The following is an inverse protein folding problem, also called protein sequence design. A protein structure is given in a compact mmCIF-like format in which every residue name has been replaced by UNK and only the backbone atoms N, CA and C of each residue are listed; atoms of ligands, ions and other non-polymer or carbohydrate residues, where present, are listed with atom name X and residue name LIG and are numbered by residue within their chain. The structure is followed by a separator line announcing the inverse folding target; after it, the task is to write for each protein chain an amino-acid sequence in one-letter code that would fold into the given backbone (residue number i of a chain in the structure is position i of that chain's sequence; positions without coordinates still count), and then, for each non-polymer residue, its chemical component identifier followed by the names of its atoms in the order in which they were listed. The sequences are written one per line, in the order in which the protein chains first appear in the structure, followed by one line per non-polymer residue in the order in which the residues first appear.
data_IF_392398519618
#
_entry.id   IF_392398519618
#
_cell.length_a   1.000
_cell.length_b   1.000
_cell.length_c   1.000
_cell.angle_alpha   90.00
_cell.angle_beta   90.00
_cell.angle_gamma   90.00
#
_symmetry.space_group_name_H-M   'P 1'
#
loop_
_entity.id
_entity.type
_entity.pdbx_description
1 polymer ?
#
# COMPACT_ATOMS: atom_id res chain seq x y z
N UNK A 1 14.11 -7.47 -12.87
CA UNK A 1 14.83 -8.33 -11.94
C UNK A 1 16.40 -7.73 -11.84
N UNK A 2 16.52 -6.49 -10.82
CA UNK A 2 17.48 -6.05 -10.57
C UNK A 2 19.42 -6.41 -10.75
N UNK A 3 18.86 -8.34 -9.71
CA UNK A 3 20.30 -8.81 -10.12
C UNK A 3 20.54 -9.23 -11.43
N UNK A 4 19.88 -9.90 -12.24
CA UNK A 4 19.81 -10.46 -14.02
C UNK A 4 20.08 -9.08 -14.41
N UNK A 5 19.89 -8.08 -14.42
CA UNK A 5 20.35 -6.90 -15.39
C UNK A 5 20.35 -5.39 -14.19
N UNK A 6 21.40 -5.47 -14.40
CA UNK A 6 22.46 -4.81 -13.40
C UNK A 6 21.99 -3.21 -13.89
N UNK A 7 21.99 -2.23 -13.63
CA UNK A 7 21.89 -1.40 -13.97
C UNK A 7 23.23 -0.49 -14.40
N UNK A 8 23.33 0.22 -15.92
CA UNK A 8 24.95 1.34 -16.23
C UNK A 8 24.53 2.19 -15.78
N UNK A 9 23.54 2.98 -15.85
CA UNK A 9 23.08 4.33 -15.42
C UNK A 9 23.71 4.72 -14.01
N UNK A 10 24.50 5.88 -13.69
CA UNK A 10 25.28 6.27 -12.92
C UNK A 10 24.41 6.86 -12.26
N UNK A 11 23.15 7.47 -12.57
CA UNK A 11 22.75 8.56 -11.64
C UNK A 11 21.08 7.94 -10.89
N UNK A 12 21.05 6.57 -11.75
CA UNK A 12 20.65 5.70 -11.36
C UNK A 12 20.65 4.60 -9.94
N UNK A 13 22.21 4.44 -9.87
CA UNK A 13 22.98 3.77 -8.98
C UNK A 13 23.03 4.76 -7.90
N UNK A 14 23.49 5.93 -7.84
CA UNK A 14 23.52 6.58 -7.11
C UNK A 14 22.49 7.22 -6.56
N UNK A 15 20.63 7.27 -6.83
CA UNK A 15 20.11 7.25 -6.38
C UNK A 15 19.59 5.75 -5.46
N UNK A 16 20.12 4.64 -5.74
CA UNK A 16 19.74 4.07 -5.14
C UNK A 16 20.51 3.99 -3.74
N UNK A 17 21.96 4.14 -3.44
CA UNK A 17 22.86 4.01 -2.67
C UNK A 17 22.47 5.29 -2.04
N UNK A 18 21.98 6.16 -2.25
CA UNK A 18 21.21 7.43 -1.25
C UNK A 18 20.28 6.75 -0.48
N UNK A 19 19.26 6.44 -1.24
CA UNK A 19 18.24 5.26 -0.27
C UNK A 19 18.55 4.53 0.83
N UNK A 20 19.76 3.44 0.11
CA UNK A 20 20.22 2.64 1.77
C UNK A 20 20.99 3.26 2.45
N UNK A 21 21.76 4.40 2.22
CA UNK A 21 22.48 4.98 3.08
C UNK A 21 21.58 5.70 4.11
N UNK A 22 20.24 6.34 3.80
CA UNK A 22 19.78 6.73 4.64
C UNK A 22 18.92 5.73 5.61
N UNK A 23 17.98 4.75 4.79
CA UNK A 23 17.78 3.88 5.58
C UNK A 23 18.71 2.99 6.60
N UNK A 24 19.84 3.28 6.38
CA UNK A 24 21.01 2.14 7.33
C UNK A 24 21.13 3.17 8.48
N UNK A 25 20.95 4.76 8.14
CA UNK A 25 21.50 5.58 9.10
C UNK A 25 20.56 5.86 9.93
N UNK A 26 19.05 5.75 9.44
CA UNK A 26 17.67 6.13 10.58
C UNK A 26 16.90 4.72 10.34
N UNK A 27 17.17 3.96 11.09
CA UNK A 27 16.85 2.46 11.13
C UNK A 27 15.18 2.92 11.59
N UNK A 28 14.12 2.20 11.00
CA UNK A 28 13.00 2.21 11.73
C UNK A 28 12.72 0.97 11.37
N UNK A 29 11.96 0.80 12.78
CA UNK A 29 11.30 -0.89 13.11
C UNK A 29 9.96 -1.00 12.49
N UNK A 30 9.42 0.31 12.92
CA UNK A 30 8.02 0.78 12.23
C UNK A 30 7.83 0.62 10.87
N UNK A 31 9.21 1.05 9.95
CA UNK A 31 9.02 0.74 8.37
C UNK A 31 8.93 0.00 7.97
N UNK A 32 9.75 -0.84 8.66
CA UNK A 32 9.74 -2.44 8.15
C UNK A 32 8.22 -3.13 8.59
N UNK A 33 7.78 -2.77 9.78
CA UNK A 33 6.53 -3.58 10.17
C UNK A 33 5.40 -2.99 9.04
N UNK A 34 5.20 -1.79 8.60
CA UNK A 34 4.29 -1.09 7.98
C UNK A 34 4.28 -1.77 6.63
N UNK A 35 5.34 -2.28 6.06
CA UNK A 35 5.76 -2.61 4.62
C UNK A 35 5.75 -3.80 4.50
N UNK A 36 5.36 -4.96 5.72
CA UNK A 36 4.72 -6.06 5.69
C UNK A 36 3.59 -5.82 5.83
N UNK A 37 2.76 -4.97 6.53
CA UNK A 37 1.32 -4.94 6.07
C UNK A 37 0.69 -4.57 4.43
N UNK A 38 1.73 -3.98 3.55
CA UNK A 38 1.16 -3.71 2.39
C UNK A 38 1.02 -5.33 1.83
N UNK A 39 -0.37 -6.12 1.05
CA UNK A 39 -0.47 -6.22 0.36
C UNK A 39 0.02 -6.70 -0.98
N UNK A 40 0.01 -7.32 -1.86
CA UNK A 40 0.53 -7.43 -3.30
C UNK A 40 -0.60 -6.54 -3.81
N UNK A 41 -0.10 -5.61 -4.04
CA UNK A 41 -1.16 -4.69 -5.29
C UNK A 41 -1.52 -4.33 -6.63
N UNK A 42 -0.25 -4.84 -7.12
CA UNK A 42 -0.09 -5.39 -8.52
C UNK A 42 -1.33 -6.88 -8.90
N UNK A 43 -0.81 -7.44 -8.05
CA UNK A 43 -1.95 -8.44 -8.43
C UNK A 43 -3.50 -8.11 -7.90
N UNK A 44 -3.44 -7.50 -6.88
CA UNK A 44 -5.04 -7.39 -6.49
C UNK A 44 -5.42 -6.11 -7.58
N UNK A 45 -5.03 -5.34 -8.25
CA UNK A 45 -5.14 -4.10 -9.42
C UNK A 45 -5.78 -5.18 -10.67
N UNK A 46 -5.09 -6.39 -10.40
CA UNK A 46 -4.84 -7.30 -11.80
C UNK A 46 -6.78 -8.08 -10.88
N UNK A 47 -6.97 -8.45 -10.36
CA UNK A 47 -8.08 -9.19 -9.79
C UNK A 47 -9.44 -7.82 -10.41
N UNK A 48 -9.20 -6.48 -9.52
CA UNK A 48 -10.29 -5.59 -9.75
C UNK A 48 -10.35 -5.31 -11.01
N UNK A 49 -9.48 -5.47 -11.86
CA UNK A 49 -9.76 -4.99 -13.66
C UNK A 49 -10.91 -6.19 -14.14
N UNK A 50 -10.76 -7.18 -13.42
CA UNK A 50 -11.62 -8.65 -14.01
C UNK A 50 -12.43 -8.63 -12.90
N UNK A 51 -12.81 -7.93 -12.26
CA UNK A 51 -13.93 -8.05 -11.59
C UNK A 51 -14.06 -9.39 -10.86
N UNK A 52 -12.83 -9.91 -10.26
CA UNK A 52 -12.71 -11.31 -9.44
C UNK A 52 -12.26 -10.26 -8.23
N UNK A 53 -12.21 -9.34 -7.38
CA UNK A 53 -11.89 -8.88 -6.14
C UNK A 53 -12.49 -9.39 -5.35
N UNK A 54 -12.22 -10.10 -4.09
CA UNK A 54 -12.73 -10.22 -2.50
C UNK A 54 -13.54 -9.48 -1.83
N UNK A 55 -14.63 -9.02 -1.15
CA UNK A 55 -14.65 -8.40 0.06
C UNK A 55 -13.38 -8.15 1.21
N UNK A 56 -13.08 -9.53 1.28
CA UNK A 56 -11.98 -9.24 2.23
C UNK A 56 -10.15 -8.51 1.72
N UNK A 57 -10.42 -8.83 0.13
CA UNK A 57 -9.50 -8.03 -0.38
C UNK A 57 -9.61 -6.70 -0.41
N UNK A 58 -10.50 -6.18 -0.84
CA UNK A 58 -11.24 -5.13 -0.66
C UNK A 58 -10.59 -4.03 0.80
N UNK A 59 -10.82 -4.67 1.75
CA UNK A 59 -10.59 -4.76 3.25
C UNK A 59 -8.95 -4.95 3.25
N UNK A 60 -8.19 -5.34 2.79
CA UNK A 60 -7.15 -5.69 2.64
C UNK A 60 -6.19 -4.36 2.20
N UNK A 61 -6.90 -4.06 0.93
CA UNK A 61 -6.31 -2.59 0.43
C UNK A 61 -6.54 -1.89 1.20
N UNK A 62 -7.50 -1.23 1.95
CA UNK A 62 -7.78 -0.23 2.90
C UNK A 62 -7.18 -0.42 3.61
N UNK A 63 -6.20 -1.44 4.69
CA UNK A 63 -5.21 -1.71 5.29
C UNK A 63 -3.92 -1.02 4.68
N UNK A 64 -3.18 -1.84 3.87
CA UNK A 64 -2.46 -1.50 2.63
C UNK A 64 -2.49 0.39 2.38
N UNK A 65 -3.26 0.57 1.84
CA UNK A 65 -3.26 2.72 1.86
C UNK A 65 -3.30 2.92 3.03
N UNK A 66 -3.82 2.56 4.12
CA UNK A 66 -3.47 3.33 5.52
C UNK A 66 -2.06 2.86 5.91
N UNK A 67 -1.16 1.85 5.62
CA UNK A 67 0.32 1.36 5.76
C UNK A 67 0.91 2.35 5.17
N UNK A 68 0.76 2.65 3.73
CA UNK A 68 1.50 3.12 2.67
C UNK A 68 1.17 4.60 3.13
N UNK A 69 0.44 5.69 3.76
CA UNK A 69 0.04 6.76 4.38
C UNK A 69 0.98 7.27 5.48
N UNK A 70 1.29 6.18 6.21
CA UNK A 70 2.12 5.98 7.20
C UNK A 70 3.63 6.16 6.95
N UNK A 71 3.89 5.31 5.83
CA UNK A 71 5.50 5.20 5.74
C UNK A 71 5.41 6.77 4.53
N UNK A 72 4.82 7.47 4.24
CA UNK A 72 4.42 8.05 3.17
C UNK A 72 5.12 9.47 4.19
N UNK A 73 4.67 9.64 5.53
CA UNK A 73 4.79 10.74 6.79
C UNK A 73 6.13 10.16 7.48
N UNK A 74 6.77 8.91 7.46
CA UNK A 74 8.23 8.99 7.79
C UNK A 74 8.79 9.09 7.29
N UNK A 75 8.95 9.04 5.60
CA UNK A 75 10.35 9.26 4.88
C UNK A 75 9.96 10.60 4.17
N UNK A 76 8.81 11.06 4.35
CA UNK A 76 9.18 12.52 3.80
C UNK A 76 10.07 13.62 4.27
N UNK A 77 10.91 13.38 5.55
CA UNK A 77 11.73 14.36 5.67
C UNK A 77 12.75 13.84 6.07
N UNK A 78 12.98 12.55 4.98
CA UNK A 78 14.22 11.64 4.72
C UNK A 78 15.10 12.63 3.48
N UNK A 79 16.53 11.65 3.24
CA UNK A 79 16.95 11.82 1.90
C UNK A 79 16.04 12.96 1.08
N UNK A 80 16.80 13.35 -0.27
CA UNK A 80 16.32 13.96 -1.12
C UNK A 80 15.21 13.02 -1.79
N UNK A 81 16.03 11.53 -2.28
CA UNK A 81 15.35 10.54 -3.06
C UNK A 81 14.20 10.00 -2.34
N UNK A 82 14.02 9.76 -1.17
CA UNK A 82 12.65 9.47 -0.23
C UNK A 82 12.09 10.59 0.09
N UNK A 83 12.37 11.70 0.47
CA UNK A 83 11.61 12.76 0.23
C UNK A 83 10.53 12.71 -1.40
N UNK A 84 11.38 12.63 -2.18
CA UNK A 84 10.91 12.87 -3.97
C UNK A 84 9.75 11.48 -3.62
N UNK A 85 10.19 10.26 -3.57
CA UNK A 85 9.47 9.31 -2.95
C UNK A 85 8.17 9.15 -2.80
N UNK A 86 8.36 10.02 -1.11
CA UNK A 86 7.20 10.76 -0.41
C UNK A 86 6.17 10.77 -1.21
N UNK A 87 6.28 12.19 -2.30
CA UNK A 87 5.41 12.67 -2.96
C UNK A 87 4.58 12.02 -3.94
N UNK A 88 5.33 11.02 -4.39
CA UNK A 88 4.57 10.19 -5.35
C UNK A 88 4.20 9.25 -4.89
N UNK A 89 3.68 8.83 -3.62
CA UNK A 89 3.07 8.40 -2.63
C UNK A 89 1.68 9.15 -2.31
N UNK A 90 0.61 9.04 -3.66
CA UNK A 90 -0.40 9.78 -3.46
C UNK A 90 -1.86 8.65 -3.47
N UNK A 91 -2.51 8.68 -2.45
CA UNK A 91 -3.66 8.11 -1.58
C UNK A 91 -4.88 8.99 -1.87
N UNK A 92 -6.16 8.29 -2.12
CA UNK A 92 -7.12 9.13 -2.18
C UNK A 92 -7.77 8.89 -0.82
N UNK A 93 -7.75 9.91 0.34
CA UNK A 93 -8.75 9.05 1.38
C UNK A 93 -10.01 8.78 1.25
N UNK A 94 -10.67 9.74 0.56
CA UNK A 94 -12.24 8.99 0.16
C UNK A 94 -12.35 7.66 0.06
N UNK A 95 -11.17 6.46 -1.01
CA UNK A 95 -10.95 5.73 -1.38
C UNK A 95 -11.05 4.99 0.27
N UNK A 96 -10.27 5.15 1.09
CA UNK A 96 -10.21 4.47 2.19
C UNK A 96 -11.45 4.29 3.26
N UNK A 97 -11.87 5.92 3.42
CA UNK A 97 -13.52 6.00 4.13
C UNK A 97 -14.42 5.24 3.29
N UNK A 98 -14.65 4.87 1.79
CA UNK A 98 -15.59 4.12 1.27
C UNK A 98 -15.66 3.12 1.51
N UNK A 99 -14.21 2.26 1.87
CA UNK A 99 -14.31 1.11 2.22
C UNK A 99 -14.87 0.64 3.47
N UNK A 100 -14.12 1.48 4.44
CA UNK A 100 -14.31 1.40 5.51
C UNK A 100 -15.83 2.13 5.98
N UNK A 101 -16.66 2.29 5.43
CA UNK A 101 -18.00 2.63 5.63
C UNK A 101 -18.93 1.94 4.65
N UNK A 102 -18.42 1.18 4.13
CA UNK A 102 -19.30 -0.11 2.91
C UNK A 102 -18.89 -1.62 3.68
N UNK A 103 -17.77 -1.69 3.94
CA UNK A 103 -17.10 -3.31 4.08
C UNK A 103 -17.46 -3.48 5.69
N UNK A 104 -17.81 -4.58 6.50
CA UNK A 104 -17.41 -5.35 7.61
C UNK A 104 -15.61 -5.32 7.40
N UNK A 105 -14.75 -5.46 8.44
CA UNK A 105 -13.56 -5.71 9.18
C UNK A 105 -13.34 -7.26 8.66
N UNK A 106 -14.25 -7.79 8.82
CA UNK A 106 -14.17 -9.41 9.43
C UNK A 106 -15.10 -10.15 7.64
N UNK A 107 -15.46 -9.02 6.56
CA UNK A 107 -15.89 -9.46 5.28
C UNK A 107 -14.94 -10.69 5.12
N UNK A 108 -16.15 -11.78 4.40
CA UNK A 108 -15.99 -13.26 3.87
C UNK A 108 -14.93 -12.99 2.61
N UNK A 109 -14.11 -13.83 2.41
CA UNK A 109 -13.77 -14.68 1.23
C UNK A 109 -14.26 -14.71 -0.02
N UNK A 110 -15.35 -15.43 0.05
CA UNK A 110 -16.87 -15.58 -0.77
C UNK A 110 -17.84 -14.40 -0.46
N UNK A 111 -18.02 -14.24 -1.75
CA UNK A 111 -19.26 -13.01 -1.51
C UNK A 111 -20.82 -13.40 -1.44
N UNK A 112 -20.82 -15.18 -2.01
CA UNK A 112 -21.86 -15.58 -1.78
C UNK A 112 -22.54 -15.80 -0.59
N UNK A 113 -21.56 -15.72 0.92
CA UNK A 113 -21.41 -16.48 2.00
C UNK A 113 -22.56 -14.58 2.69
N UNK A 114 -22.48 -14.11 2.07
CA UNK A 114 -23.33 -12.63 2.45
C UNK A 114 -22.43 -12.14 3.83
N UNK A 115 -23.17 -10.76 4.46
CA UNK A 115 -22.51 -10.41 5.44
C UNK A 115 -21.56 -9.57 5.31
N UNK A 116 -21.05 -8.88 3.75
CA UNK A 116 -19.94 -8.05 3.47
C UNK A 116 -20.09 -6.75 2.95
N UNK A 117 -21.12 -6.14 3.55
CA UNK A 117 -21.67 -5.21 3.71
C UNK A 117 -21.64 -4.41 5.07
N UNK A 118 -21.89 -3.03 5.47
CA UNK A 118 -22.47 -3.09 7.13
C UNK A 118 -23.95 -2.84 6.79
N UNK A 119 -24.26 -3.29 8.60
CA UNK A 119 -26.14 -2.95 8.29
C UNK A 119 -26.83 -1.67 8.05
N UNK A 120 -25.61 -0.68 8.19
CA UNK A 120 -26.51 0.89 7.80
C UNK A 120 -26.53 1.01 6.89
N UNK A 121 -25.96 0.21 5.73
CA UNK A 121 -26.35 0.37 4.30
C UNK A 121 -27.21 -0.73 3.44
N UNK A 122 -27.54 -1.52 3.98
CA UNK A 122 -28.37 -2.73 4.13
C UNK A 122 -29.71 -2.71 4.26
N UNK A 123 -30.66 -1.13 4.54
CA UNK A 123 -31.78 -0.96 4.66
C UNK A 123 -32.10 -0.44 3.74
N UNK A 124 -32.33 -1.00 2.96
CA UNK A 124 -33.17 -0.49 1.20
C UNK A 124 -34.13 -2.07 0.86
#
# INVERSE_FOLDING_TARGET
MWLSFPSIDLNEIKNRQEIVSDLISNSDINLHSLLKNIIDLERLVSKLANGRVSPRELVNLKESLISCTEIKNIIKERSKKLKSISKEINIDKKLIELILNTLIDEAPVNILKGNAIKKELTRN
#
